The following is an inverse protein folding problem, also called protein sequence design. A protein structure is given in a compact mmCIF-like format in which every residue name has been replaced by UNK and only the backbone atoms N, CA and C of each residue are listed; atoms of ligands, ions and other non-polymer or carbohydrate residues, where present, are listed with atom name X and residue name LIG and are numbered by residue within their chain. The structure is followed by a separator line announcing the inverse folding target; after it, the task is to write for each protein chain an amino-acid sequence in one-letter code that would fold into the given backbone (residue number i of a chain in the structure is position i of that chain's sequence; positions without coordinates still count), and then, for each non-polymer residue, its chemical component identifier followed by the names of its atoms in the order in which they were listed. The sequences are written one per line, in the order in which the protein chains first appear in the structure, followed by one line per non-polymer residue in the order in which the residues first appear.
data_IF_956823449280
#
_entry.id   IF_956823449280
#
_cell.length_a   1.000
_cell.length_b   1.000
_cell.length_c   1.000
_cell.angle_alpha   90.00
_cell.angle_beta   90.00
_cell.angle_gamma   90.00
#
_symmetry.space_group_name_H-M   'P 1'
#
loop_
_entity.id
_entity.type
_entity.pdbx_description
1 polymer ?
#
# COMPACT_ATOMS: atom_id res chain seq x y z
N UNK A 1 23.65 1.44 -19.31
CA UNK A 1 24.05 0.11 -19.54
C UNK A 1 24.52 -1.08 -17.93
N UNK A 2 24.50 -0.42 -16.90
CA UNK A 2 24.60 -1.21 -15.70
C UNK A 2 23.00 -1.92 -15.10
N UNK A 3 22.25 -0.80 -15.49
CA UNK A 3 20.66 -1.42 -15.16
C UNK A 3 20.34 -2.69 -16.30
N UNK A 4 20.91 -2.64 -17.27
CA UNK A 4 19.92 -3.40 -18.25
C UNK A 4 20.61 -4.77 -17.77
N UNK A 5 21.91 -4.91 -17.78
CA UNK A 5 22.53 -6.56 -17.14
C UNK A 5 22.03 -6.78 -15.92
N UNK A 6 21.66 -6.23 -15.23
CA UNK A 6 20.76 -6.72 -13.72
C UNK A 6 19.85 -7.51 -14.27
N UNK A 7 18.75 -7.39 -15.22
CA UNK A 7 17.46 -7.31 -15.46
C UNK A 7 17.92 -8.92 -16.22
N UNK A 8 18.64 -8.53 -17.30
CA UNK A 8 18.97 -9.87 -18.22
C UNK A 8 19.87 -11.10 -17.14
N UNK A 9 20.09 -10.88 -16.44
CA UNK A 9 21.20 -11.84 -15.34
C UNK A 9 19.64 -12.59 -14.18
N UNK A 10 18.75 -11.33 -13.71
CA UNK A 10 17.51 -12.50 -13.16
C UNK A 10 16.80 -13.21 -13.96
N UNK A 11 16.51 -12.55 -15.14
CA UNK A 11 15.89 -13.58 -16.00
C UNK A 11 16.69 -14.73 -16.71
N UNK A 12 17.51 -14.79 -16.59
CA UNK A 12 18.25 -16.20 -17.03
C UNK A 12 18.73 -17.41 -15.51
N UNK A 13 17.99 -16.54 -14.27
CA UNK A 13 18.13 -17.47 -13.30
C UNK A 13 17.29 -17.85 -13.09
N UNK A 14 15.89 -17.80 -13.91
CA UNK A 14 14.43 -18.77 -13.52
C UNK A 14 14.57 -19.76 -14.75
N UNK A 15 14.92 -20.57 -14.20
CA UNK A 15 15.26 -21.94 -15.14
C UNK A 15 13.22 -22.70 -14.89
N UNK A 16 12.52 -22.75 -16.09
CA UNK A 16 11.21 -23.40 -15.99
C UNK A 16 11.52 -24.84 -15.99
N UNK A 17 10.70 -25.79 -15.63
CA UNK A 17 10.71 -27.09 -15.40
C UNK A 17 10.11 -27.93 -16.66
N UNK A 18 10.45 -28.78 -17.15
CA UNK A 18 9.23 -29.54 -18.05
C UNK A 18 8.04 -29.78 -17.54
N UNK A 19 6.88 -30.09 -18.04
CA UNK A 19 5.36 -29.68 -17.51
C UNK A 19 4.78 -30.92 -16.92
N UNK A 20 4.54 -30.92 -15.44
CA UNK A 20 3.32 -32.00 -15.28
C UNK A 20 2.56 -31.76 -14.73
N UNK A 21 1.76 -30.25 -14.53
CA UNK A 21 0.23 -29.72 -14.74
C UNK A 21 0.77 -28.38 -14.09
N UNK A 22 -0.44 -27.94 -14.84
CA UNK A 22 -0.89 -26.13 -14.85
C UNK A 22 -0.23 -25.41 -13.58
N UNK A 23 -1.31 -25.59 -12.49
CA UNK A 23 -1.46 -25.37 -11.51
C UNK A 23 0.44 -25.68 -10.56
N UNK A 24 0.62 -26.86 -10.60
CA UNK A 24 2.45 -27.29 -10.46
C UNK A 24 2.78 -26.10 -10.84
N UNK A 25 2.80 -25.54 -11.93
CA UNK A 25 4.18 -24.89 -12.60
C UNK A 25 3.53 -23.53 -12.40
N UNK A 26 2.10 -22.94 -12.12
CA UNK A 26 1.97 -21.67 -11.40
C UNK A 26 3.00 -21.59 -9.87
N UNK A 27 2.25 -22.19 -9.19
CA UNK A 27 2.75 -22.50 -7.91
C UNK A 27 4.31 -22.30 -7.99
N UNK A 28 5.10 -23.14 -8.71
CA UNK A 28 6.33 -23.05 -8.72
C UNK A 28 7.23 -22.07 -9.29
N UNK A 29 6.58 -21.35 -10.39
CA UNK A 29 6.73 -20.28 -11.40
C UNK A 29 6.76 -19.10 -9.66
N UNK A 30 5.81 -19.04 -9.32
CA UNK A 30 5.23 -17.81 -8.28
C UNK A 30 6.49 -17.90 -7.19
N UNK A 31 6.83 -19.24 -6.35
CA UNK A 31 7.69 -19.57 -5.57
C UNK A 31 9.35 -19.07 -6.20
N UNK A 32 9.62 -19.22 -7.99
CA UNK A 32 11.09 -19.30 -8.11
C UNK A 32 10.82 -17.51 -8.13
N UNK A 33 10.12 -16.48 -8.67
CA UNK A 33 9.56 -15.16 -8.31
C UNK A 33 10.19 -14.81 -7.21
N UNK A 34 9.30 -15.13 -6.25
CA UNK A 34 9.33 -14.64 -5.08
C UNK A 34 10.93 -14.78 -4.29
N UNK A 35 11.47 -16.02 -4.89
CA UNK A 35 13.01 -15.77 -4.39
C UNK A 35 14.18 -14.99 -4.75
N UNK A 36 13.64 -14.62 -6.41
CA UNK A 36 14.85 -14.19 -6.76
C UNK A 36 14.47 -12.62 -6.18
N UNK A 37 13.45 -12.23 -6.67
CA UNK A 37 12.84 -10.95 -5.94
C UNK A 37 13.38 -10.78 -4.44
N UNK A 38 13.22 -11.34 -3.62
CA UNK A 38 13.93 -12.12 -2.21
C UNK A 38 14.99 -11.42 -2.00
N UNK A 39 16.02 -12.30 -2.74
CA UNK A 39 17.34 -12.01 -2.86
C UNK A 39 17.84 -11.09 -3.42
N UNK A 40 17.29 -10.12 -4.30
CA UNK A 40 17.73 -9.07 -5.14
C UNK A 40 17.24 -7.88 -4.29
N UNK A 41 16.09 -8.18 -3.88
CA UNK A 41 15.39 -6.99 -2.99
C UNK A 41 15.15 -6.76 -1.86
N UNK A 42 15.65 -7.68 -1.27
CA UNK A 42 15.25 -8.05 0.40
C UNK A 42 13.90 -8.71 0.43
N UNK A 43 13.51 -9.20 1.48
CA UNK A 43 12.18 -9.58 2.40
C UNK A 43 11.75 -8.65 2.86
N UNK A 44 10.73 -8.06 2.87
CA UNK A 44 9.66 -7.09 3.68
C UNK A 44 9.68 -8.10 5.22
N UNK A 45 9.78 -7.31 6.33
CA UNK A 45 9.42 -8.08 7.43
C UNK A 45 7.60 -8.39 7.24
N UNK A 46 7.18 -9.91 7.69
CA UNK A 46 5.74 -10.29 7.54
C UNK A 46 5.41 -9.31 8.69
N UNK A 47 5.59 -8.86 9.76
CA UNK A 47 4.86 -8.37 10.53
C UNK A 47 4.31 -6.55 10.75
N UNK A 48 4.74 -6.21 9.27
CA UNK A 48 4.19 -4.61 9.00
C UNK A 48 2.70 -4.87 8.99
N UNK A 49 2.43 -4.47 10.24
CA UNK A 49 0.73 -4.08 10.26
C UNK A 49 -0.02 -3.50 8.42
N UNK A 50 -0.56 -4.20 8.16
CA UNK A 50 -1.65 -4.02 7.19
C UNK A 50 -2.17 -2.81 7.66
N UNK A 51 -1.65 -1.73 6.87
CA UNK A 51 -2.69 -0.44 6.87
C UNK A 51 -4.00 -1.06 6.57
N UNK A 52 -5.06 -0.87 7.86
CA UNK A 52 -6.46 -0.97 7.81
C UNK A 52 -7.13 0.56 7.37
N UNK A 53 -6.94 0.50 5.60
CA UNK A 53 -7.06 1.43 4.79
C UNK A 53 -8.76 1.39 4.90
N UNK A 54 -8.79 2.47 6.09
CA UNK A 54 -10.61 2.64 5.71
C UNK A 54 -11.55 2.06 6.34
N UNK A 55 -11.28 0.93 7.29
CA UNK A 55 -12.50 0.61 7.48
C UNK A 55 -13.41 1.57 8.28
N UNK A 56 -13.53 2.20 9.04
CA UNK A 56 -13.98 3.19 9.89
C UNK A 56 -15.04 4.29 8.67
N UNK A 57 -14.21 4.29 7.28
CA UNK A 57 -15.27 4.98 6.11
C UNK A 57 -16.51 3.61 5.62
N UNK A 58 -16.80 2.78 5.95
CA UNK A 58 -17.59 1.76 6.42
C UNK A 58 -18.53 1.68 6.91
N UNK A 59 -19.55 3.15 7.47
CA UNK A 59 -20.42 3.24 7.76
C UNK A 59 -21.84 2.07 7.31
N UNK A 60 -22.69 1.84 8.01
CA UNK A 60 -23.69 1.25 7.33
C UNK A 60 -24.69 1.88 6.40
N UNK A 61 -24.70 3.00 6.91
CA UNK A 61 -25.53 4.24 5.72
C UNK A 61 -24.61 4.25 4.58
N UNK A 62 -23.51 4.20 4.52
CA UNK A 62 -22.12 4.39 3.29
C UNK A 62 -22.45 2.83 2.93
N UNK A 63 -22.74 1.86 3.24
CA UNK A 63 -22.76 0.37 2.24
C UNK A 63 -24.21 0.42 2.03
N UNK A 64 -25.31 0.72 2.39
CA UNK A 64 -26.34 0.88 1.81
C UNK A 64 -26.59 2.15 0.57
N UNK A 65 -26.45 3.15 0.57
CA UNK A 65 -25.79 4.11 -0.55
C UNK A 65 -25.38 3.10 -1.75
N UNK A 66 -24.02 2.54 -1.60
CA UNK A 66 -23.12 2.33 -2.06
C UNK A 66 -23.82 0.57 -3.21
N UNK A 67 -24.87 -0.22 -1.93
CA UNK A 67 -25.51 -1.00 -2.60
C UNK A 67 -26.74 -0.65 -3.44
N UNK A 68 -27.28 0.35 -2.90
CA UNK A 68 -28.41 0.88 -3.95
C UNK A 68 -27.95 1.45 -4.92
N UNK A 69 -26.87 2.32 -4.89
CA UNK A 69 -26.26 2.56 -6.30
C UNK A 69 -26.20 1.67 -7.28
N UNK A 70 -25.18 0.80 -6.78
CA UNK A 70 -24.70 -0.75 -7.47
C UNK A 70 -26.23 -1.55 -8.10
N UNK A 71 -27.32 -1.25 -7.79
CA UNK A 71 -28.98 -1.88 -7.94
C UNK A 71 -29.00 -1.12 -9.47
N UNK A 72 -29.48 0.16 -8.97
CA UNK A 72 -29.48 0.77 -10.20
C UNK A 72 -28.54 1.09 -11.18
N UNK A 73 -27.69 1.03 -10.97
CA UNK A 73 -26.32 0.95 -12.02
C UNK A 73 -27.01 -0.78 -13.27
N UNK A 74 -27.63 -1.76 -12.34
CA UNK A 74 -27.37 -2.71 -12.95
C UNK A 74 -28.81 -2.39 -13.52
N UNK A 75 -29.89 -2.03 -13.16
CA UNK A 75 -31.08 -1.89 -13.50
C UNK A 75 -31.07 -0.76 -15.38
N UNK A 76 -30.18 0.10 -14.95
CA UNK A 76 -29.87 1.10 -16.24
C UNK A 76 -29.30 0.43 -17.23
N UNK A 77 -28.06 -0.79 -17.04
CA UNK A 77 -27.49 -1.77 -17.80
C UNK A 77 -28.43 -2.31 -18.41
N UNK A 78 -29.29 -2.74 -18.18
CA UNK A 78 -30.82 -4.10 -18.41
C UNK A 78 -31.53 -3.14 -19.50
N UNK A 79 -31.78 -1.72 -19.42
CA UNK A 79 -33.22 -0.82 -19.91
C UNK A 79 -32.60 0.32 -20.44
N UNK A 80 -31.33 0.57 -20.38
CA UNK A 80 -30.90 1.42 -20.53
C UNK A 80 -31.66 2.85 -21.11
N UNK A 81 -33.13 3.18 -20.30
CA UNK A 81 -33.70 4.08 -20.81
C UNK A 81 -33.03 5.59 -19.77
N UNK A 82 -33.35 6.97 -20.31
CA UNK A 82 -32.87 8.08 -19.76
C UNK A 82 -33.44 8.21 -18.24
N UNK A 83 -34.69 8.04 -17.98
CA UNK A 83 -35.39 8.05 -16.47
C UNK A 83 -34.13 7.20 -15.57
N UNK A 84 -33.94 5.50 -16.34
CA UNK A 84 -33.17 5.02 -15.40
C UNK A 84 -31.92 5.22 -14.93
N UNK A 85 -31.38 5.87 -15.84
CA UNK A 85 -29.92 6.85 -15.83
C UNK A 85 -30.03 8.04 -14.74
N UNK A 86 -31.57 8.98 -15.18
CA UNK A 86 -31.53 9.94 -14.03
C UNK A 86 -31.42 9.38 -12.24
N UNK A 87 -32.46 8.04 -11.97
CA UNK A 87 -32.28 7.87 -10.96
C UNK A 87 -31.18 7.25 -10.12
N UNK A 88 -30.30 6.37 -11.10
CA UNK A 88 -28.74 6.08 -11.07
C UNK A 88 -28.02 7.58 -10.48
N UNK A 89 -28.40 8.42 -11.37
CA UNK A 89 -27.48 9.20 -10.98
C UNK A 89 -27.64 10.35 -9.81
N UNK A 90 -29.19 10.14 -9.14
CA UNK A 90 -29.51 10.44 -8.05
C UNK A 90 -29.00 9.31 -6.76
N UNK A 91 -28.93 8.44 -6.78
CA UNK A 91 -28.38 7.20 -6.20
C UNK A 91 -26.55 7.31 -5.91
N UNK A 92 -26.23 8.14 -7.10
CA UNK A 92 -24.70 8.00 -6.89
C UNK A 92 -24.24 9.27 -6.56
N UNK A 93 -25.21 10.31 -6.29
CA UNK A 93 -25.09 11.59 -5.64
C UNK A 93 -25.33 11.07 -4.19
N UNK A 94 -26.63 11.03 -3.87
CA UNK A 94 -26.50 9.94 -2.87
C UNK A 94 -25.27 9.48 -1.59
N UNK A 95 -24.80 8.06 -2.53
CA UNK A 95 -23.21 7.98 -2.31
C UNK A 95 -22.44 8.69 -1.93
N UNK A 96 -22.12 9.62 -2.70
CA UNK A 96 -21.23 10.33 -2.56
C UNK A 96 -21.15 10.66 -1.68
N UNK A 97 -22.39 11.51 -0.82
CA UNK A 97 -22.73 12.68 -0.09
C UNK A 97 -22.68 11.79 1.03
N UNK A 98 -23.37 10.64 1.26
CA UNK A 98 -22.78 9.89 2.31
C UNK A 98 -21.67 9.59 2.69
N UNK A 99 -20.64 9.29 1.43
CA UNK A 99 -19.47 8.94 1.81
C UNK A 99 -18.61 9.81 2.76
N UNK A 100 -18.98 11.45 1.87
CA UNK A 100 -18.34 13.16 2.58
C UNK A 100 -19.17 13.02 3.65
N UNK A 101 -20.12 12.82 4.31
CA UNK A 101 -20.42 13.18 5.48
C UNK A 101 -19.88 11.85 6.82
N UNK A 102 -19.98 10.74 6.30
CA UNK A 102 -19.27 10.10 7.28
C UNK A 102 -17.49 10.24 7.22
N UNK A 103 -16.74 10.85 6.45
CA UNK A 103 -15.45 11.48 6.38
C UNK A 103 -15.50 12.71 7.19
N UNK A 104 -16.29 13.34 7.01
CA UNK A 104 -16.68 14.59 7.94
C UNK A 104 -16.99 14.58 9.21
N UNK A 105 -17.55 13.38 10.02
CA UNK A 105 -17.78 13.13 11.28
C UNK A 105 -16.40 12.74 11.64
N UNK A 106 -15.81 11.60 11.07
CA UNK A 106 -14.52 11.16 11.54
C UNK A 106 -13.45 12.24 11.62
N UNK A 107 -13.49 13.13 10.74
CA UNK A 107 -12.52 14.17 10.93
C UNK A 107 -13.29 15.50 12.01
N UNK A 108 -14.06 15.68 12.46
CA UNK A 108 -14.97 16.50 13.39
C UNK A 108 -14.54 16.31 14.46
N UNK A 109 -14.78 14.83 14.74
CA UNK A 109 -13.85 14.28 16.07
C UNK A 109 -12.11 14.90 16.52
N UNK A 110 -11.39 14.44 15.38
CA UNK A 110 -10.49 14.83 15.50
C UNK A 110 -9.87 16.51 15.33
N UNK A 111 -10.58 17.22 14.89
CA UNK A 111 -10.73 18.61 15.05
C UNK A 111 -10.77 19.30 15.83
N UNK A 112 -11.70 18.79 16.82
CA UNK A 112 -12.32 19.05 18.20
C UNK A 112 -11.07 19.13 18.88
N UNK A 113 -10.56 17.59 18.92
CA UNK A 113 -8.99 17.96 19.81
C UNK A 113 -7.64 19.02 19.49
N UNK A 114 -8.28 18.97 18.24
CA UNK A 114 -7.18 20.39 17.10
C UNK A 114 -7.44 21.76 17.96
N UNK A 115 -8.46 21.80 18.47
CA UNK A 115 -9.08 23.39 18.98
C UNK A 115 -8.74 23.46 20.51
N UNK A 116 -8.06 22.58 21.06
CA UNK A 116 -7.48 23.00 22.29
C UNK A 116 -6.03 23.42 22.61
N UNK A 117 -5.97 23.99 23.71
CA UNK A 117 -4.49 24.79 24.14
C UNK A 117 -3.48 23.79 23.51
N UNK A 118 -3.32 22.75 23.53
CA UNK A 118 -2.18 21.34 23.38
C UNK A 118 -2.06 21.33 21.20
N UNK A 119 -3.13 21.79 20.72
CA UNK A 119 -3.25 21.55 19.46
C UNK A 119 -1.87 20.95 18.40
N UNK A 120 -0.57 22.73 18.44
CA UNK A 120 0.44 22.09 18.57
C UNK A 120 0.96 21.23 18.62
N UNK A 121 1.05 20.49 19.53
CA UNK A 121 1.74 19.06 19.76
C UNK A 121 1.03 17.63 19.55
N UNK A 122 -0.33 18.14 19.41
CA UNK A 122 -0.78 17.01 18.82
C UNK A 122 -0.80 16.78 17.27
N UNK A 123 -0.67 17.96 16.07
CA UNK A 123 -0.47 18.39 15.35
C UNK A 123 1.27 17.65 14.53
N UNK A 124 2.26 18.16 15.50
CA UNK A 124 3.49 17.45 15.61
C UNK A 124 3.67 16.31 15.65
N UNK A 125 2.36 15.24 16.43
CA UNK A 125 2.75 13.71 16.75
C UNK A 125 2.08 13.45 15.60
N UNK A 126 0.91 13.91 14.89
CA UNK A 126 -0.15 13.50 14.08
C UNK A 126 0.76 13.59 12.78
N UNK A 127 1.91 14.60 12.40
CA UNK A 127 2.77 14.59 11.13
C UNK A 127 3.62 13.74 11.22
N UNK A 128 4.28 13.82 12.35
CA UNK A 128 5.55 12.51 12.31
C UNK A 128 5.00 10.87 12.48
N UNK A 129 3.62 10.71 13.13
CA UNK A 129 2.91 9.07 12.82
C UNK A 129 2.92 9.14 11.70
N UNK A 130 2.12 9.81 10.40
CA UNK A 130 1.92 9.74 9.56
C UNK A 130 3.19 9.47 8.77
N UNK A 131 4.65 10.55 8.75
CA UNK A 131 5.72 10.61 8.07
C UNK A 131 5.89 8.41 8.49
N UNK A 132 6.04 8.71 9.46
CA UNK A 132 6.55 6.89 9.87
C UNK A 132 5.55 5.87 9.12
N UNK A 133 4.80 6.04 8.95
CA UNK A 133 3.82 5.15 8.34
C UNK A 133 4.25 5.07 6.75
N UNK A 134 4.15 6.11 6.73
CA UNK A 134 4.47 6.66 4.87
C UNK A 134 6.10 5.64 4.82
N UNK A 135 6.86 5.91 5.38
CA UNK A 135 8.46 5.31 5.80
C UNK A 135 8.18 3.85 4.91
N UNK A 136 8.05 3.58 3.63
CA UNK A 136 7.58 1.96 3.47
C UNK A 136 8.93 1.57 3.58
N UNK A 137 10.17 1.57 3.45
CA UNK A 137 11.43 1.11 3.93
C UNK A 137 11.72 1.90 5.52
N UNK A 138 12.04 0.68 6.27
CA UNK A 138 13.01 1.37 7.26
C UNK A 138 14.29 2.08 6.99
N UNK A 139 14.34 3.15 7.67
CA UNK A 139 16.22 3.19 6.56
C UNK A 139 16.86 2.75 6.90
N UNK A 140 17.16 1.79 6.26
CA UNK A 140 18.83 1.08 6.66
C UNK A 140 19.74 1.63 5.98
N UNK A 141 20.47 1.91 6.37
CA UNK A 141 22.18 2.10 6.84
C UNK A 141 22.71 0.93 5.69
N UNK A 142 22.30 0.93 4.64
CA UNK A 142 23.05 -0.08 4.09
C UNK A 142 24.37 0.67 3.27
N UNK A 143 25.36 0.12 4.28
CA UNK A 143 26.75 0.53 3.58
C UNK A 143 27.24 -0.80 3.29
N UNK A 144 27.89 -0.80 2.09
CA UNK A 144 28.51 -2.05 1.33
C UNK A 144 29.77 -2.35 2.12
N UNK A 145 30.30 -3.31 2.33
CA UNK A 145 31.53 -3.67 2.96
C UNK A 145 32.44 -3.53 2.02
N UNK A 146 33.86 -4.19 2.36
CA UNK A 146 34.83 -3.60 1.54
C UNK A 146 34.73 -4.82 0.43
N UNK A 147 33.95 -5.87 0.47
CA UNK A 147 33.63 -7.30 -0.08
C UNK A 147 32.51 -6.60 -1.17
N UNK A 148 31.78 -5.53 -1.21
CA UNK A 148 30.34 -5.63 -1.93
C UNK A 148 29.25 -5.87 -1.15
N UNK A 149 29.74 -6.52 0.28
CA UNK A 149 28.35 -7.26 0.83
C UNK A 149 27.15 -5.90 1.77
N UNK A 150 26.25 -6.26 1.73
CA UNK A 150 25.42 -5.13 2.20
C UNK A 150 25.72 -5.41 3.60
N UNK A 151 26.09 -4.58 4.50
CA UNK A 151 26.21 -4.31 6.19
C UNK A 151 24.67 -3.88 6.79
N UNK A 152 24.08 -4.98 7.27
CA UNK A 152 22.83 -4.50 7.73
C UNK A 152 22.68 -4.49 8.99
N UNK A 153 24.00 -4.30 9.52
CA UNK A 153 24.23 -3.97 11.12
C UNK A 153 24.41 -2.41 11.88
N UNK A 154 23.38 -1.90 12.20
CA UNK A 154 23.90 -0.26 12.01
C UNK A 154 25.17 0.10 12.70
N UNK A 155 25.96 -0.51 13.72
CA UNK A 155 27.36 -0.28 14.42
C UNK A 155 27.97 -0.44 13.28
N UNK A 156 28.41 -1.34 12.43
CA UNK A 156 28.88 -1.95 11.37
C UNK A 156 28.96 -0.73 10.60
N UNK A 157 27.78 -0.47 9.92
CA UNK A 157 27.23 1.05 9.35
C UNK A 157 27.90 1.94 9.53
N UNK A 158 27.36 2.43 10.93
CA UNK A 158 28.50 3.85 11.46
C UNK A 158 29.69 3.36 11.39
N UNK A 159 30.95 2.92 12.03
CA UNK A 159 31.68 2.39 11.86
C UNK A 159 32.23 2.46 10.46
N UNK A 160 31.87 2.00 9.61
CA UNK A 160 32.40 2.41 8.56
C UNK A 160 32.71 3.39 7.11
N UNK A 161 30.96 4.35 7.68
CA UNK A 161 30.91 5.29 7.33
C UNK A 161 32.20 6.88 8.27
N UNK A 162 32.47 6.15 8.93
CA UNK A 162 33.62 6.93 9.82
C UNK A 162 35.14 6.71 9.13
N UNK A 163 35.05 5.56 8.75
CA UNK A 163 36.24 5.34 7.51
C UNK A 163 36.62 6.01 6.24
N UNK A 164 35.01 6.61 5.87
CA UNK A 164 35.45 7.03 4.85
C UNK A 164 35.12 8.78 4.88
N UNK A 165 35.53 9.56 6.34
CA UNK A 165 35.13 10.88 6.70
C UNK A 165 36.65 11.36 6.84
N UNK A 166 37.69 9.94 7.11
CA UNK A 166 39.21 10.49 7.36
C UNK A 166 39.90 10.55 6.12
#
# INVERSE_FOLDING_TARGET
LICTLRDAAVVARIRLPTVTTVEEIWKRSTYLILQAAGSELGMTKPERRKIEKQIWLWTDDVKEKIKEKKRLYNAFLSEKTADNWRIYEEANRAAKKSVAVAKTSHYDEDNEKLEMRDAERQLYWVAKTRHRQGEDIEKFFCINDENGHPLMNLKRAVERLHEFQQ
#
